data_IF_829913861773
#
_entry.id   IF_829913861773
#
_cell.length_a   1.000
_cell.length_b   1.000
_cell.length_c   1.000
_cell.angle_alpha   90.00
_cell.angle_beta   90.00
_cell.angle_gamma   90.00
#
_symmetry.space_group_name_H-M   'P 1'
#
loop_
_entity.id
_entity.type
_entity.pdbx_description
1 polymer ?
#
# COMPACT_ATOMS: atom_id res chain seq x y z
N UNK A 1 -25.07 -30.89 9.97
CA UNK A 1 -24.52 -30.06 8.86
C UNK A 1 -22.97 -30.34 8.66
N UNK A 2 -22.20 -29.50 9.64
CA UNK A 2 -20.57 -29.37 9.59
C UNK A 2 -19.68 -31.05 8.86
N UNK A 3 -20.41 -31.86 9.76
CA UNK A 3 -19.55 -33.44 8.99
C UNK A 3 -20.21 -33.76 7.60
N UNK A 4 -21.22 -33.49 6.94
CA UNK A 4 -21.70 -33.17 5.60
C UNK A 4 -20.18 -32.34 5.04
N UNK A 5 -20.41 -30.97 5.27
CA UNK A 5 -19.66 -29.98 4.02
C UNK A 5 -18.11 -30.17 4.34
N UNK A 6 -17.32 -31.24 3.82
CA UNK A 6 -16.26 -31.88 3.40
C UNK A 6 -15.66 -31.15 2.46
N UNK A 7 -16.36 -31.26 1.63
CA UNK A 7 -16.45 -30.31 -0.18
C UNK A 7 -16.28 -29.07 0.10
N UNK A 8 -15.68 -28.47 -0.64
CA UNK A 8 -16.13 -26.88 -0.67
C UNK A 8 -17.63 -26.21 -1.42
N UNK A 9 -18.03 -27.21 -2.42
CA UNK A 9 -19.33 -26.87 -2.74
C UNK A 9 -20.32 -27.09 -1.90
N UNK A 10 -20.30 -28.25 -1.09
CA UNK A 10 -21.48 -28.87 0.05
C UNK A 10 -21.45 -27.81 0.88
N UNK A 11 -20.26 -27.30 1.46
CA UNK A 11 -19.96 -26.31 2.23
C UNK A 11 -20.59 -25.24 1.77
N UNK A 12 -20.26 -24.42 0.70
CA UNK A 12 -21.20 -23.01 0.14
C UNK A 12 -22.22 -23.47 0.31
N UNK A 13 -23.20 -24.63 -0.20
CA UNK A 13 -24.61 -24.90 -0.15
C UNK A 13 -25.11 -24.70 1.40
N UNK A 14 -25.13 -25.34 2.33
CA UNK A 14 -24.83 -25.08 3.89
C UNK A 14 -24.69 -23.56 4.42
N UNK A 15 -23.87 -22.94 4.13
CA UNK A 15 -23.39 -21.66 4.60
C UNK A 15 -24.45 -20.57 3.82
N UNK A 16 -24.24 -20.59 2.74
CA UNK A 16 -25.56 -19.62 1.88
C UNK A 16 -27.12 -20.06 2.67
N UNK A 17 -27.03 -21.15 2.85
CA UNK A 17 -28.29 -21.66 3.34
C UNK A 17 -28.64 -20.95 5.05
N UNK A 18 -27.33 -20.90 5.49
CA UNK A 18 -27.49 -20.23 6.84
C UNK A 18 -27.70 -18.69 6.77
N UNK A 19 -27.21 -18.52 6.30
CA UNK A 19 -26.38 -16.99 5.75
C UNK A 19 -28.08 -16.19 5.33
N UNK A 20 -29.06 -16.91 4.63
CA UNK A 20 -29.88 -16.45 4.60
C UNK A 20 -31.24 -16.36 5.66
N UNK A 21 -30.85 -17.87 6.10
CA UNK A 21 -31.56 -17.65 7.69
C UNK A 21 -31.39 -16.33 8.54
N UNK A 22 -30.18 -16.29 8.91
CA UNK A 22 -29.23 -15.09 9.44
C UNK A 22 -29.89 -13.74 9.02
N UNK A 23 -29.99 -13.79 7.69
CA UNK A 23 -29.87 -12.26 7.05
C UNK A 23 -31.50 -11.95 6.89
N UNK A 24 -32.68 -13.28 6.83
CA UNK A 24 -33.89 -12.67 7.08
C UNK A 24 -34.74 -12.40 8.50
N UNK A 25 -33.61 -13.23 9.53
CA UNK A 25 -34.30 -12.92 10.72
C UNK A 25 -33.21 -11.95 11.76
N UNK A 26 -32.59 -11.04 10.76
CA UNK A 26 -30.95 -9.86 11.68
C UNK A 26 -30.85 -10.89 12.40
N UNK A 27 -30.25 -12.26 12.56
CA UNK A 27 -29.82 -13.16 13.72
C UNK A 27 -27.94 -13.07 13.76
N UNK A 28 -27.53 -11.76 12.99
CA UNK A 28 -25.83 -11.33 13.24
C UNK A 28 -25.32 -10.78 14.16
N UNK A 29 -26.21 -9.95 14.77
CA UNK A 29 -25.97 -9.11 16.04
C UNK A 29 -25.07 -10.80 17.28
N UNK A 30 -23.52 -10.18 17.12
CA UNK A 30 -22.52 -11.01 18.39
C UNK A 30 -23.06 -11.46 19.41
N UNK A 31 -23.78 -10.85 20.04
CA UNK A 31 -24.45 -10.64 21.61
C UNK A 31 -25.69 -11.44 21.44
N UNK A 32 -26.61 -10.99 20.67
CA UNK A 32 -28.06 -11.40 20.87
C UNK A 32 -28.08 -12.39 19.35
N UNK A 33 -27.44 -12.39 18.72
CA UNK A 33 -27.82 -12.86 17.31
C UNK A 33 -28.05 -14.91 17.25
N UNK A 34 -27.78 -15.61 16.65
CA UNK A 34 -27.90 -16.85 16.99
C UNK A 34 -26.46 -17.47 15.86
N UNK A 35 -26.15 -16.09 14.63
CA UNK A 35 -25.14 -16.65 13.55
C UNK A 35 -23.71 -16.94 14.16
N UNK A 36 -23.38 -15.95 15.11
CA UNK A 36 -22.00 -16.39 15.58
C UNK A 36 -21.88 -17.55 16.95
N UNK A 37 -22.61 -17.84 17.25
CA UNK A 37 -22.89 -19.34 18.06
C UNK A 37 -23.10 -20.60 17.05
N UNK A 38 -23.55 -20.26 16.08
CA UNK A 38 -24.14 -21.70 15.16
C UNK A 38 -23.13 -21.98 14.62
N UNK A 39 -22.43 -20.99 13.44
CA UNK A 39 -20.94 -20.84 12.96
C UNK A 39 -19.62 -21.05 14.04
N UNK A 40 -19.60 -20.96 15.30
CA UNK A 40 -18.02 -21.15 15.98
C UNK A 40 -18.43 -22.69 16.47
N UNK A 41 -19.84 -23.18 16.86
CA UNK A 41 -20.22 -24.83 16.49
C UNK A 41 -19.85 -25.34 15.44
N UNK A 42 -19.75 -24.53 14.36
CA UNK A 42 -19.72 -25.57 13.03
C UNK A 42 -18.27 -25.51 12.88
N UNK A 43 -17.11 -24.23 13.11
CA UNK A 43 -15.91 -24.17 13.17
C UNK A 43 -15.10 -25.49 14.11
N UNK A 44 -15.50 -25.36 15.16
CA UNK A 44 -15.30 -26.17 16.27
C UNK A 44 -14.98 -27.90 15.55
N UNK A 45 -16.33 -28.09 14.97
CA UNK A 45 -16.42 -29.19 14.08
C UNK A 45 -15.51 -29.64 12.75
N UNK A 46 -14.99 -28.50 12.28
CA UNK A 46 -14.55 -28.18 11.06
C UNK A 46 -12.82 -28.21 11.46
N UNK A 47 -12.33 -27.83 12.74
CA UNK A 47 -11.50 -27.64 13.04
C UNK A 47 -10.65 -29.01 13.61
N UNK A 48 -11.44 -29.45 14.43
CA UNK A 48 -11.68 -30.84 15.13
C UNK A 48 -11.63 -31.81 13.88
N UNK A 49 -12.08 -31.91 12.33
CA UNK A 49 -11.92 -33.12 11.74
C UNK A 49 -11.13 -32.68 10.64
N UNK A 50 -10.16 -31.85 10.70
CA UNK A 50 -8.90 -31.03 9.61
C UNK A 50 -9.75 -30.70 8.53
N UNK A 51 -10.98 -30.19 8.58
CA UNK A 51 -11.74 -29.51 7.34
C UNK A 51 -11.40 -28.07 7.34
N UNK A 52 -11.75 -27.70 5.94
CA UNK A 52 -11.27 -26.81 5.71
C UNK A 52 -11.75 -25.26 5.66
N UNK A 53 -11.80 -24.51 7.37
CA UNK A 53 -12.14 -23.98 8.06
C UNK A 53 -11.94 -22.58 7.21
N UNK A 54 -10.82 -22.39 6.45
CA UNK A 54 -10.64 -21.19 5.21
C UNK A 54 -11.58 -21.12 4.58
N UNK A 55 -12.38 -21.74 3.65
CA UNK A 55 -13.87 -21.75 3.49
C UNK A 55 -14.96 -21.15 3.72
N UNK A 56 -14.80 -21.39 5.18
CA UNK A 56 -16.28 -20.64 5.86
C UNK A 56 -15.55 -19.21 5.97
N UNK A 57 -14.42 -18.79 6.68
CA UNK A 57 -13.73 -17.28 6.27
C UNK A 57 -14.39 -16.60 5.13
N UNK A 58 -13.72 -17.41 4.01
CA UNK A 58 -13.65 -16.69 2.74
C UNK A 58 -15.02 -16.65 2.40
N UNK A 59 -15.90 -17.51 2.64
CA UNK A 59 -17.45 -17.32 2.36
C UNK A 59 -18.66 -16.28 3.07
N UNK A 60 -17.88 -16.09 4.12
CA UNK A 60 -18.43 -14.80 5.23
C UNK A 60 -18.31 -13.56 4.55
N UNK A 61 -17.33 -13.43 3.96
CA UNK A 61 -16.68 -12.18 4.00
C UNK A 61 -16.79 -11.66 2.22
N UNK A 62 -16.86 -12.46 2.04
CA UNK A 62 -17.73 -12.43 0.30
C UNK A 62 -19.22 -12.43 0.52
N UNK A 63 -19.97 -12.76 1.48
CA UNK A 63 -21.81 -12.58 1.79
C UNK A 63 -21.61 -11.05 2.02
N UNK A 64 -20.67 -10.03 2.50
CA UNK A 64 -20.32 -8.64 2.64
C UNK A 64 -20.99 -8.11 1.25
N UNK A 65 -20.75 -8.71 0.37
CA UNK A 65 -21.39 -8.01 -0.99
C UNK A 65 -22.70 -8.65 -1.17
N UNK A 66 -23.25 -9.24 -0.40
CA UNK A 66 -24.71 -9.96 -0.74
C UNK A 66 -25.40 -8.50 -0.62
N UNK A 67 -26.84 -8.86 -1.79
CA UNK A 67 -27.76 -7.64 -1.95
C UNK A 67 -29.06 -7.57 -0.68
N UNK A 68 -28.67 -8.47 0.31
CA UNK A 68 -29.38 -8.35 1.27
C UNK A 68 -28.92 -7.44 2.32
N UNK A 69 -27.49 -7.59 2.33
CA UNK A 69 -26.25 -7.55 3.01
C UNK A 69 -26.00 -5.86 3.06
N UNK A 70 -25.99 -5.71 1.50
CA UNK A 70 -25.39 -3.90 1.18
C UNK A 70 -26.31 -3.16 1.50
N UNK A 71 -27.82 -3.63 1.63
CA UNK A 71 -28.90 -2.85 2.21
C UNK A 71 -29.09 -2.55 3.54
N UNK A 72 -28.25 -2.87 4.87
CA UNK A 72 -27.97 -2.66 5.85
C UNK A 72 -26.89 -2.66 6.59
N UNK A 73 -26.66 -1.62 6.84
CA UNK A 73 -25.17 -1.01 7.47
C UNK A 73 -24.85 -1.74 8.37
N UNK A 74 -25.82 -2.01 9.49
CA UNK A 74 -25.93 -2.66 10.73
C UNK A 74 -25.50 -3.97 10.41
N UNK A 75 -26.47 -4.85 9.85
CA UNK A 75 -25.85 -6.32 9.16
C UNK A 75 -24.51 -6.61 9.04
N UNK A 76 -23.91 -5.31 8.01
CA UNK A 76 -22.63 -5.52 7.78
C UNK A 76 -21.33 -5.34 8.52
N UNK A 77 -21.96 -4.46 10.17
CA UNK A 77 -21.00 -4.28 11.07
C UNK A 77 -20.97 -5.86 12.01
N UNK A 78 -21.96 -6.49 12.12
CA UNK A 78 -22.16 -7.56 13.09
C UNK A 78 -21.78 -8.85 12.13
N UNK A 79 -21.79 -9.04 10.37
CA UNK A 79 -20.82 -10.10 9.55
C UNK A 79 -19.36 -9.66 10.01
N UNK A 80 -18.83 -8.73 9.86
CA UNK A 80 -17.14 -8.31 9.90
C UNK A 80 -17.15 -8.70 11.39
N UNK A 81 -17.91 -8.37 12.27
CA UNK A 81 -17.00 -9.14 14.06
C UNK A 81 -17.51 -10.16 13.96
N UNK A 82 -18.21 -10.76 14.07
CA UNK A 82 -18.84 -12.17 13.44
C UNK A 82 -17.53 -12.77 12.92
N UNK A 83 -17.06 -12.13 11.75
CA UNK A 83 -15.77 -13.21 11.00
C UNK A 83 -14.86 -12.69 11.75
N UNK A 84 -14.52 -11.77 12.60
CA UNK A 84 -12.79 -11.08 13.17
C UNK A 84 -13.41 -11.97 13.97
N UNK A 85 -13.79 -12.65 14.92
CA UNK A 85 -13.77 -13.47 16.08
C UNK A 85 -13.60 -14.67 15.67
N UNK A 86 -14.22 -15.46 14.51
CA UNK A 86 -13.98 -16.88 14.10
C UNK A 86 -12.75 -16.87 13.17
N UNK A 87 -12.17 -15.97 12.83
CA UNK A 87 -10.74 -15.78 11.83
C UNK A 87 -9.79 -16.15 13.26
N UNK A 88 -10.59 -15.03 14.29
CA UNK A 88 -9.45 -15.45 15.67
C UNK A 88 -9.36 -16.43 16.38
N UNK A 89 -10.56 -16.92 16.81
CA UNK A 89 -10.49 -18.42 17.47
C UNK A 89 -10.39 -19.46 16.34
N UNK A 90 -9.66 -19.52 14.87
CA UNK A 90 -9.45 -20.34 13.79
C UNK A 90 -7.96 -20.79 14.05
N UNK A 91 -7.95 -22.06 14.18
CA UNK A 91 -6.59 -23.10 14.15
C UNK A 91 -6.36 -23.42 12.55
N UNK A 92 -6.75 -23.01 11.46
CA UNK A 92 -6.45 -23.15 10.68
C UNK A 92 -5.29 -22.62 9.38
N UNK A 93 -4.52 -23.45 8.87
CA UNK A 93 -3.24 -23.30 8.55
C UNK A 93 -3.30 -22.22 6.96
N UNK A 94 -2.63 -21.25 6.69
CA UNK A 94 -2.25 -20.61 5.33
C UNK A 94 -2.64 -21.04 4.62
N UNK A 95 -3.80 -20.27 3.63
CA UNK A 95 -4.26 -21.19 2.54
C UNK A 95 -4.88 -20.42 1.48
N UNK A 96 -5.36 -20.86 0.15
CA UNK A 96 -5.76 -20.07 -1.01
C UNK A 96 -7.03 -19.20 -0.62
N UNK A 97 -7.76 -19.96 0.29
CA UNK A 97 -9.13 -19.30 0.65
C UNK A 97 -9.05 -18.17 1.51
N UNK A 98 -7.77 -18.34 2.43
CA UNK A 98 -7.46 -17.24 3.49
C UNK A 98 -6.41 -16.21 2.51
N UNK A 99 -6.33 -16.24 1.58
CA UNK A 99 -5.30 -15.58 0.56
C UNK A 99 -6.61 -14.46 0.36
N UNK A 100 -7.46 -15.23 -0.26
CA UNK A 100 -8.71 -14.81 -1.48
C UNK A 100 -9.56 -14.03 -0.13
N UNK A 101 -9.30 -14.56 0.98
CA UNK A 101 -9.95 -13.64 1.95
C UNK A 101 -9.44 -12.46 2.43
N UNK A 102 -8.28 -12.61 2.53
CA UNK A 102 -7.56 -11.50 2.88
C UNK A 102 -7.77 -10.23 1.58
N UNK A 103 -7.89 -10.75 0.51
CA UNK A 103 -7.56 -9.62 -0.47
C UNK A 103 -9.06 -9.05 -0.67
N UNK A 104 -10.64 -9.90 -0.18
CA UNK A 104 -12.05 -9.78 -0.21
C UNK A 104 -11.91 -8.46 1.05
N UNK A 105 -10.90 -8.62 1.86
CA UNK A 105 -11.35 -7.91 3.26
C UNK A 105 -10.30 -6.34 2.81
N UNK A 106 -9.48 -6.44 1.87
CA UNK A 106 -8.62 -5.13 1.15
C UNK A 106 -9.19 -4.49 0.50
N UNK A 107 -10.22 -5.13 -0.33
CA UNK A 107 -11.33 -4.49 -1.32
C UNK A 107 -12.28 -3.56 -0.71
N UNK A 108 -12.81 -4.44 0.59
CA UNK A 108 -13.89 -3.89 1.61
C UNK A 108 -12.79 -2.94 2.31
N UNK A 109 -12.03 -2.61 2.41
CA UNK A 109 -11.05 -1.52 3.19
C UNK A 109 -11.22 -0.16 2.51
N UNK A 110 -10.92 -0.61 1.17
CA UNK A 110 -10.80 0.68 0.08
C UNK A 110 -11.87 1.22 -0.05
N UNK A 111 -13.22 0.14 -0.32
CA UNK A 111 -14.15 0.84 0.13
C UNK A 111 -14.91 1.66 0.88
N UNK A 112 -14.45 1.17 2.37
CA UNK A 112 -14.80 2.21 3.32
C UNK A 112 -13.68 3.52 3.29
N UNK A 113 -12.58 3.20 3.08
CA UNK A 113 -12.02 4.56 2.61
C UNK A 113 -12.70 5.74 2.16
N UNK A 114 -12.46 5.22 0.85
CA UNK A 114 -13.97 6.01 0.05
C UNK A 114 -14.92 6.56 0.34
N UNK A 115 -15.69 5.71 1.00
CA UNK A 115 -16.71 6.14 1.68
C UNK A 115 -17.04 7.39 2.71
N UNK A 116 -15.85 7.31 3.63
CA UNK A 116 -15.07 8.71 4.61
C UNK A 116 -14.52 9.67 4.13
N UNK A 117 -14.51 9.62 2.62
CA UNK A 117 -13.68 11.09 1.72
C UNK A 117 -14.90 12.04 1.79
N UNK A 118 -16.25 11.83 1.50
CA UNK A 118 -16.92 12.97 1.65
C UNK A 118 -17.96 13.16 3.13
N UNK A 119 -17.41 12.74 3.80
CA UNK A 119 -17.98 12.72 5.55
C UNK A 119 -18.62 13.86 5.67
N UNK A 120 -18.16 14.79 5.49
CA UNK A 120 -18.03 16.37 5.44
C UNK A 120 -19.71 17.01 4.53
N UNK A 121 -19.99 16.22 4.26
CA UNK A 121 -21.50 16.56 3.50
C UNK A 121 -22.64 15.36 4.35
N UNK A 122 -21.96 14.01 4.69
CA UNK A 122 -23.09 13.43 4.92
C UNK A 122 -23.56 13.65 6.77
N UNK A 123 -24.75 12.82 7.05
CA UNK A 123 -25.18 12.76 8.62
C UNK A 123 -24.17 11.91 9.38
N UNK A 124 -24.59 12.50 10.73
CA UNK A 124 -23.82 12.31 11.78
C UNK A 124 -23.66 10.81 12.18
N UNK A 125 -24.65 10.07 11.66
CA UNK A 125 -24.85 8.81 11.79
C UNK A 125 -24.13 7.97 10.76
N UNK A 126 -24.33 8.14 9.10
CA UNK A 126 -23.49 7.71 7.96
C UNK A 126 -21.54 8.02 8.71
N UNK A 127 -21.71 9.24 9.13
CA UNK A 127 -20.06 9.46 9.27
C UNK A 127 -19.83 8.74 10.65
N UNK A 128 -20.72 8.05 11.69
CA UNK A 128 -20.16 7.53 12.65
C UNK A 128 -20.28 5.65 12.68
N UNK A 129 -20.96 5.55 11.19
CA UNK A 129 -20.93 3.98 10.92
C UNK A 129 -19.81 3.95 9.84
N UNK A 130 -19.70 5.09 9.05
CA UNK A 130 -18.48 4.75 8.18
C UNK A 130 -16.92 4.57 9.27
N UNK A 131 -16.66 5.50 10.14
CA UNK A 131 -15.67 4.80 11.42
C UNK A 131 -16.09 4.05 11.39
N UNK A 132 -16.79 3.19 12.08
CA UNK A 132 -17.19 1.74 13.07
C UNK A 132 -16.88 0.91 11.99
N UNK A 133 -17.42 1.20 10.59
CA UNK A 133 -17.27 0.15 9.76
C UNK A 133 -15.90 -0.57 9.12
N UNK A 134 -15.12 1.01 8.97
CA UNK A 134 -13.43 0.82 8.83
C UNK A 134 -12.67 0.39 10.45
N UNK A 135 -13.36 0.57 10.90
CA UNK A 135 -12.32 -0.08 12.32
C UNK A 135 -12.53 -1.30 12.38
N UNK A 136 -13.92 -2.27 12.33
CA UNK A 136 -14.19 -3.58 12.18
C UNK A 136 -13.52 -4.31 11.16
N UNK A 137 -13.31 -3.56 9.95
CA UNK A 137 -12.88 -4.23 8.47
C UNK A 137 -10.91 -4.35 8.87
N UNK A 138 -10.42 -2.71 9.35
CA UNK A 138 -9.11 -3.21 10.09
C UNK A 138 -8.91 -4.18 11.07
N UNK A 139 -9.98 -4.19 12.31
CA UNK A 139 -9.54 -5.56 13.07
C UNK A 139 -9.17 -7.18 12.11
N UNK A 140 -10.51 -6.97 11.41
CA UNK A 140 -10.85 -8.77 10.42
C UNK A 140 -9.67 -8.75 9.90
N UNK A 141 -9.05 -7.46 8.94
CA UNK A 141 -7.26 -7.85 8.42
C UNK A 141 -6.53 -7.67 9.08
N UNK A 142 -6.35 -7.60 10.50
CA UNK A 142 -5.39 -7.96 11.25
C UNK A 142 -5.43 -9.73 11.57
N UNK A 143 -6.65 -9.61 12.37
CA UNK A 143 -6.97 -11.41 12.71
C UNK A 143 -7.02 -12.46 11.22
N UNK A 144 -6.93 -11.99 10.38
CA UNK A 144 -6.83 -12.63 9.03
C UNK A 144 -5.25 -12.94 9.10
N UNK A 145 -4.89 -11.63 9.22
CA UNK A 145 -3.35 -11.83 8.85
C UNK A 145 -2.48 -12.66 9.57
N UNK A 146 -3.16 -12.65 10.90
CA UNK A 146 -2.66 -13.81 12.05
C UNK A 146 -2.57 -15.20 11.58
N UNK A 147 -3.41 -15.50 10.27
CA UNK A 147 -3.42 -16.91 10.12
C UNK A 147 -2.29 -17.75 8.46
N UNK A 148 -2.09 -16.07 8.28
CA UNK A 148 -0.92 -16.36 6.95
C UNK A 148 0.64 -16.16 7.86
N UNK A 149 0.76 -17.00 9.08
CA UNK A 149 1.68 -16.67 9.80
C UNK A 149 3.49 -17.65 9.60
N UNK A 150 3.32 -18.25 8.19
CA UNK A 150 4.24 -18.98 8.20
C UNK A 150 5.26 -17.92 6.67
N UNK A 151 4.75 -17.49 6.03
CA UNK A 151 5.33 -16.44 5.04
C UNK A 151 4.84 -15.10 4.90
N UNK A 152 5.45 -14.14 4.66
CA UNK A 152 4.69 -12.83 4.64
C UNK A 152 4.49 -12.53 3.07
N UNK A 153 5.26 -13.25 2.25
CA UNK A 153 4.78 -13.30 0.71
C UNK A 153 3.29 -13.02 0.29
N UNK A 154 2.57 -14.00 0.76
CA UNK A 154 1.12 -13.95 -0.18
C UNK A 154 0.48 -12.61 0.63
N UNK A 155 0.96 -11.81 1.64
CA UNK A 155 0.24 -10.23 1.87
C UNK A 155 0.63 -9.53 1.29
N UNK A 156 1.88 -9.42 0.93
CA UNK A 156 2.91 -8.89 -0.31
C UNK A 156 2.21 -8.91 -1.62
N UNK A 157 2.15 -10.31 -2.08
CA UNK A 157 1.11 -10.32 -3.31
C UNK A 157 -0.16 -9.78 -3.01
N UNK A 158 -0.91 -9.90 -2.27
CA UNK A 158 -2.57 -9.59 -2.29
C UNK A 158 -2.45 -7.86 -2.43
N UNK A 159 -1.17 -7.44 -1.71
CA UNK A 159 -1.07 -5.73 -2.17
C UNK A 159 -0.14 -5.58 -3.37
N UNK A 160 0.59 -6.52 -3.89
CA UNK A 160 0.86 -6.09 -5.36
C UNK A 160 -0.26 -6.05 -6.21
N UNK A 161 -1.19 -7.33 -6.32
CA UNK A 161 -2.31 -7.42 -7.49
C UNK A 161 -3.28 -6.38 -6.87
N UNK A 162 -3.41 -5.84 -5.50
CA UNK A 162 -4.06 -4.48 -5.85
C UNK A 162 -3.57 -3.05 -5.84
N UNK A 163 -2.15 -3.41 -6.42
CA UNK A 163 -1.99 -1.70 -7.30
C UNK A 163 -1.59 -2.58 -8.93
N UNK A 164 -1.46 -3.46 -9.21
CA UNK A 164 -1.58 -4.06 -10.96
C UNK A 164 -2.34 -3.20 -11.60
N UNK A 165 -3.48 -2.98 -11.20
CA UNK A 165 -4.45 -2.34 -11.97
C UNK A 165 -4.68 -1.28 -11.17
N UNK A 166 -4.45 -0.44 -11.06
CA UNK A 166 -4.23 1.05 -10.48
C UNK A 166 -5.13 2.06 -11.27
N UNK A 167 -6.17 2.57 -11.20
CA UNK A 167 -6.90 3.18 -12.05
C UNK A 167 -6.55 4.69 -11.84
N UNK A 168 -6.84 4.87 -13.87
CA UNK A 168 -6.44 6.33 -13.87
C UNK A 168 -7.24 8.05 -13.11
N UNK A 169 -8.55 7.00 -12.36
CA UNK A 169 -9.38 7.62 -11.49
C UNK A 169 -9.09 7.84 -10.06
N UNK A 170 -8.24 9.74 -10.26
CA UNK A 170 -7.74 10.02 -9.44
C UNK A 170 -8.23 9.49 -7.57
N UNK A 171 -9.68 9.48 -7.86
CA UNK A 171 -10.15 8.95 -6.10
C UNK A 171 -10.13 7.56 -6.02
N UNK A 172 -10.07 6.99 -7.22
CA UNK A 172 -9.79 5.88 -6.84
C UNK A 172 -8.32 4.77 -6.63
N UNK A 173 -7.46 5.53 -7.73
CA UNK A 173 -5.69 5.49 -7.21
C UNK A 173 -5.67 5.79 -5.83
N UNK A 174 -5.84 6.92 -5.34
CA UNK A 174 -5.49 7.43 -3.98
C UNK A 174 -6.21 6.35 -2.76
N UNK A 175 -7.62 5.69 -2.54
CA UNK A 175 -8.09 4.98 -1.75
C UNK A 175 -7.61 3.38 -2.07
N UNK A 176 -6.94 3.38 -3.13
CA UNK A 176 -6.43 1.79 -3.41
C UNK A 176 -5.29 1.58 -2.87
N UNK A 177 -4.24 3.51 -2.79
CA UNK A 177 -2.60 3.20 -2.31
C UNK A 177 -3.28 3.37 -1.12
N UNK A 178 -4.11 4.29 0.09
CA UNK A 178 -4.40 4.24 1.29
C UNK A 178 -5.03 2.73 2.07
N UNK A 179 -5.41 1.64 1.18
CA UNK A 179 -5.68 0.80 1.68
C UNK A 179 -4.37 -0.18 1.57
N UNK A 180 -3.49 0.01 0.49
CA UNK A 180 -2.17 -0.92 0.77
C UNK A 180 -1.54 -0.26 1.33
N UNK A 181 -1.24 0.87 1.82
CA UNK A 181 -0.49 1.62 3.17
C UNK A 181 -0.89 1.24 4.32
N UNK A 182 -2.82 1.36 4.65
CA UNK A 182 -2.61 1.04 6.10
C UNK A 182 -2.71 -0.63 6.36
N UNK A 183 -2.47 -1.24 5.08
CA UNK A 183 -1.94 -2.83 5.37
C UNK A 183 -0.58 -3.41 5.92
N UNK A 184 0.00 -2.41 5.00
CA UNK A 184 1.66 -2.71 5.38
C UNK A 184 2.09 -2.85 6.95
N UNK A 185 1.51 -2.10 7.62
CA UNK A 185 2.32 -2.09 9.08
C UNK A 185 1.74 -3.59 9.80
N UNK A 186 0.93 -4.22 9.65
CA UNK A 186 0.42 -5.97 9.87
C UNK A 186 1.45 -6.57 9.61
N UNK A 187 2.12 -6.12 8.20
CA UNK A 187 3.27 -6.91 7.60
C UNK A 187 4.23 -6.97 8.75
N UNK A 188 4.67 -5.72 8.18
CA UNK A 188 6.24 -5.22 8.83
C UNK A 188 6.39 -5.75 10.45
N UNK A 189 5.06 -5.47 10.96
CA UNK A 189 5.07 -6.18 13.13
C UNK A 189 5.79 -7.91 13.06
N UNK A 190 5.27 -8.75 12.12
CA UNK A 190 5.59 -10.08 11.92
C UNK A 190 7.28 -10.12 11.03
N UNK A 191 7.58 -9.66 9.67
CA UNK A 191 8.50 -9.25 9.24
C UNK A 191 9.95 -8.91 10.41
N UNK A 192 9.31 -8.61 11.49
CA UNK A 192 10.20 -8.20 12.46
C UNK A 192 10.15 -9.19 13.43
N UNK A 193 9.22 -10.14 13.52
CA UNK A 193 9.48 -11.00 14.04
C UNK A 193 10.12 -12.91 13.90
N UNK A 194 9.71 -12.56 12.98
CA UNK A 194 10.41 -14.18 11.98
C UNK A 194 12.32 -13.57 11.55
N UNK A 195 13.25 -14.27 12.13
CA UNK A 195 14.26 -13.64 11.66
C UNK A 195 15.12 -14.60 10.60
N UNK A 196 14.14 -15.47 9.50
CA UNK A 196 14.67 -15.43 8.62
C UNK A 196 14.73 -14.85 7.48
N UNK A 197 15.40 -14.70 6.47
CA UNK A 197 14.96 -13.08 5.22
C UNK A 197 13.97 -14.04 4.76
N UNK A 198 12.79 -13.50 4.83
CA UNK A 198 11.45 -13.09 4.22
C UNK A 198 12.41 -12.60 2.68
N UNK A 199 11.49 -13.20 1.46
CA UNK A 199 12.09 -13.14 0.37
C UNK A 199 11.66 -11.70 -0.08
N UNK A 200 12.63 -11.07 -0.86
CA UNK A 200 12.27 -9.95 -1.48
C UNK A 200 11.01 -9.95 -2.25
N UNK A 201 10.23 -8.66 -2.08
CA UNK A 201 9.00 -8.71 -2.35
C UNK A 201 9.23 -7.87 -4.17
N UNK A 202 9.53 -8.55 -4.56
CA UNK A 202 9.75 -8.07 -6.35
C UNK A 202 8.16 -7.83 -7.00
N UNK A 203 7.55 -8.35 -6.91
CA UNK A 203 5.91 -8.08 -7.17
C UNK A 203 5.42 -6.99 -6.98
N UNK A 204 5.46 -6.49 -5.33
CA UNK A 204 4.79 -5.26 -4.98
C UNK A 204 5.83 -4.04 -5.24
N UNK A 205 7.50 -5.00 -5.15
CA UNK A 205 7.80 -3.55 -5.79
C UNK A 205 7.81 -2.70 -6.86
N UNK A 206 7.62 -4.16 -8.04
CA UNK A 206 7.69 -3.78 -9.49
C UNK A 206 6.02 -2.39 -9.72
N UNK A 207 5.19 -3.29 -8.90
CA UNK A 207 3.96 -1.97 -8.67
C UNK A 207 3.64 -1.04 -8.11
N UNK A 208 5.14 -0.67 -7.32
CA UNK A 208 5.18 0.25 -6.39
C UNK A 208 5.86 1.56 -7.59
N UNK A 209 6.82 0.77 -8.35
CA UNK A 209 7.36 1.88 -9.14
C UNK A 209 6.15 2.21 -10.16
N UNK A 210 5.50 1.10 -10.83
CA UNK A 210 4.34 1.80 -11.74
C UNK A 210 3.56 2.78 -11.17
N UNK A 211 3.64 2.52 -9.68
CA UNK A 211 2.36 3.50 -8.92
C UNK A 211 3.04 5.08 -8.57
N UNK A 212 4.35 5.00 -8.49
CA UNK A 212 5.53 6.16 -8.07
C UNK A 212 5.42 6.91 -9.65
N UNK A 213 4.52 6.70 -11.00
CA UNK A 213 4.65 7.44 -11.90
C UNK A 213 3.20 7.85 -12.13
N UNK A 214 2.25 7.65 -11.32
CA UNK A 214 1.10 7.84 -11.50
C UNK A 214 0.98 9.59 -12.00
N UNK A 215 -0.23 10.13 -12.96
CA UNK A 215 -0.55 11.02 -12.84
C UNK A 215 -0.64 11.86 -11.73
N UNK A 216 -1.62 11.65 -10.97
CA UNK A 216 -2.09 12.20 -9.55
C UNK A 216 -0.50 12.23 -8.66
N UNK A 217 -0.27 13.19 -7.82
CA UNK A 217 0.28 13.42 -6.82
C UNK A 217 0.31 12.49 -5.46
N UNK A 218 -0.65 12.36 -5.20
CA UNK A 218 -0.97 11.75 -3.71
C UNK A 218 -0.91 10.66 -4.01
N UNK A 219 -1.42 9.95 -5.46
CA UNK A 219 -0.58 8.53 -5.40
C UNK A 219 0.80 8.12 -5.48
N UNK A 220 1.30 8.89 -6.05
CA UNK A 220 2.45 8.83 -6.36
C UNK A 220 3.21 9.22 -4.83
N UNK A 221 2.92 9.88 -3.66
CA UNK A 221 3.17 10.75 -2.25
C UNK A 221 3.03 9.12 -1.72
N UNK A 222 1.88 8.10 -1.46
CA UNK A 222 1.82 7.24 -1.11
C UNK A 222 2.27 6.17 -1.53
N UNK A 223 2.61 5.90 -2.69
CA UNK A 223 3.77 4.86 -3.32
C UNK A 223 5.26 4.66 -2.61
N UNK A 224 5.48 6.58 -3.02
CA UNK A 224 6.50 6.27 -2.14
C UNK A 224 7.06 6.01 -0.56
N UNK A 225 5.57 6.52 0.17
CA UNK A 225 5.75 6.17 1.64
C UNK A 225 5.84 4.82 1.84
N UNK A 226 4.51 3.91 0.94
CA UNK A 226 4.79 2.66 1.21
C UNK A 226 6.29 1.87 1.03
N UNK A 227 6.90 2.52 -0.45
CA UNK A 227 8.34 1.95 -0.87
C UNK A 227 9.42 1.96 0.32
N UNK A 228 9.23 3.12 0.89
CA UNK A 228 10.55 3.58 1.47
C UNK A 228 10.27 2.34 2.82
N UNK A 229 9.06 1.98 3.62
CA UNK A 229 8.93 1.44 4.98
C UNK A 229 8.89 0.02 4.18
N UNK A 230 8.50 -0.35 3.26
CA UNK A 230 8.83 -1.65 2.35
C UNK A 230 10.16 -1.90 2.32
N UNK A 231 11.40 -0.86 2.15
CA UNK A 231 12.90 -1.20 1.94
C UNK A 231 13.77 -0.80 2.79
N UNK A 232 12.88 -0.07 3.91
CA UNK A 232 14.09 0.40 5.01
C UNK A 232 12.97 -0.03 6.32
N UNK A 233 12.89 -1.07 6.74
CA UNK A 233 12.29 -1.10 7.71
C UNK A 233 12.31 -1.29 9.11
N UNK A 234 13.18 -0.71 9.42
CA UNK A 234 14.28 -0.06 10.94
C UNK A 234 13.71 1.48 11.04
N UNK A 235 13.50 2.58 10.39
CA UNK A 235 13.74 3.95 11.05
C UNK A 235 12.76 4.77 10.96
N UNK A 236 11.25 4.29 10.43
CA UNK A 236 10.17 5.52 10.46
C UNK A 236 8.93 4.74 10.73
N UNK A 237 8.70 4.22 11.52
CA UNK A 237 6.92 4.11 11.83
C UNK A 237 5.90 4.85 12.81
N UNK A 238 4.91 5.77 11.91
CA UNK A 238 4.65 6.44 12.90
C UNK A 238 3.18 6.07 13.62
N UNK A 239 3.87 5.96 15.01
CA UNK A 239 2.95 5.23 15.79
C UNK A 239 1.76 5.56 16.25
N UNK A 240 0.74 4.96 15.53
CA UNK A 240 -0.50 5.23 16.36
C UNK A 240 -0.60 5.48 17.82
N UNK A 241 -0.70 6.75 18.32
CA UNK A 241 -0.75 7.13 19.69
C UNK A 241 -2.15 7.05 20.44
N UNK A 242 -1.58 5.42 21.39
CA UNK A 242 -2.88 5.15 22.62
C UNK A 242 -2.82 6.28 23.28
N UNK A 243 -4.21 6.52 23.67
CA UNK A 243 -4.11 7.65 25.38
C UNK A 243 -4.14 7.23 26.27
N UNK A 244 -2.85 7.58 27.11
CA UNK A 244 -2.63 7.29 28.16
C UNK A 244 -3.47 8.63 28.60
N UNK A 245 -4.04 8.77 30.30
CA UNK A 245 -4.36 10.11 30.96
C UNK A 245 -3.09 10.59 31.67
N UNK A 246 -3.64 11.68 31.51
CA UNK A 246 -2.87 12.64 32.59
C UNK A 246 -2.53 12.99 33.26
N UNK A 247 -1.21 12.91 33.73
CA UNK A 247 -0.97 13.66 35.05
C UNK A 247 -0.16 15.11 35.06
N UNK A 248 -0.65 15.86 35.64
CA UNK A 248 0.29 17.23 35.40
C UNK A 248 1.58 17.48 36.29
N UNK A 249 2.49 17.80 35.36
CA UNK A 249 3.44 18.66 35.81
C UNK A 249 4.67 19.47 34.75
N UNK A 250 4.93 20.52 35.22
CA UNK A 250 5.42 21.43 34.30
C UNK A 250 6.86 21.28 33.82
N UNK A 251 7.29 21.83 32.75
CA UNK A 251 8.74 22.17 32.15
C UNK A 251 9.43 20.22 31.79
N UNK A 252 9.55 19.71 31.12
CA UNK A 252 10.56 19.95 29.86
C UNK A 252 9.67 19.35 28.12
N UNK A 253 10.02 20.16 27.82
CA UNK A 253 8.91 20.00 26.05
C UNK A 253 10.12 19.28 25.42
N UNK A 254 9.71 17.67 25.49
CA UNK A 254 10.25 16.70 24.32
C UNK A 254 10.10 17.23 23.06
N UNK A 255 11.74 17.98 22.69
CA UNK A 255 11.37 18.39 20.53
C UNK A 255 11.26 17.24 19.89
N UNK A 256 10.35 16.59 19.95
CA UNK A 256 9.31 15.35 19.24
C UNK A 256 9.79 15.69 17.14
N UNK A 257 10.82 15.72 16.80
CA UNK A 257 11.27 16.03 15.17
C UNK A 257 12.56 16.14 15.10
N UNK A 258 12.57 14.70 13.82
CA UNK A 258 13.52 15.25 12.74
C UNK A 258 15.19 14.36 13.13
N UNK A 259 15.29 13.20 13.38
CA UNK A 259 16.65 12.49 12.93
C UNK A 259 16.46 12.79 11.37
N UNK A 260 16.48 13.96 10.59
CA UNK A 260 17.05 14.18 9.36
C UNK A 260 17.96 14.01 9.10
N UNK A 261 18.46 12.54 8.63
CA UNK A 261 19.26 12.38 8.33
C UNK A 261 20.11 13.24 6.96
N UNK A 262 20.33 14.63 7.22
CA UNK A 262 20.78 15.43 6.24
C UNK A 262 22.20 15.23 5.62
N UNK A 263 22.00 14.62 4.43
CA UNK A 263 22.82 14.53 3.63
C UNK A 263 24.09 15.78 3.37
N UNK A 264 23.35 16.78 3.50
CA UNK A 264 24.39 18.16 3.40
C UNK A 264 25.45 18.17 4.48
N UNK A 265 25.02 17.19 5.92
CA UNK A 265 26.03 17.45 7.19
C UNK A 265 27.44 16.52 6.46
N UNK A 266 27.18 15.73 5.43
CA UNK A 266 28.48 14.81 5.24
C UNK A 266 29.37 15.83 4.16
N UNK A 267 28.76 16.66 3.19
CA UNK A 267 29.87 17.26 2.27
C UNK A 267 30.38 18.30 3.03
N UNK A 268 29.18 19.21 4.13
CA UNK A 268 29.85 20.15 5.30
C UNK A 268 30.88 19.95 6.22
N UNK A 269 30.77 18.53 6.71
CA UNK A 269 32.25 17.80 7.17
C UNK A 269 33.33 17.29 5.93
N UNK A 270 32.92 16.94 4.92
CA UNK A 270 34.17 16.87 3.93
C UNK A 270 34.24 18.19 3.43
N UNK A 271 33.98 19.22 3.39
CA UNK A 271 34.38 20.56 3.02
C UNK A 271 35.44 21.30 4.62
N UNK A 272 34.98 20.67 5.54
CA UNK A 272 35.61 21.08 7.07
C UNK A 272 37.06 20.64 7.02
N UNK A 273 36.80 19.53 6.42
CA UNK A 273 38.54 18.47 6.78
C UNK A 273 39.06 18.76 5.45
N UNK A 274 38.36 19.19 4.32
CA UNK A 274 39.45 19.69 2.90
C UNK A 274 40.07 20.63 3.65
N UNK A 275 39.27 21.96 4.36
CA UNK A 275 39.75 23.03 4.40
C UNK A 275 40.84 22.93 5.71
N UNK A 276 40.81 22.61 6.66
CA UNK A 276 42.02 21.63 7.76
C UNK A 276 42.90 21.48 7.06
N UNK A 277 42.76 20.31 6.46
CA UNK A 277 43.88 19.45 5.29
C UNK A 277 44.79 20.15 4.47
N UNK A 278 43.94 22.00 3.97
CA UNK A 278 45.01 23.17 3.56
C UNK A 278 45.66 23.85 4.05
N UNK A 279 45.52 23.56 5.67
CA UNK A 279 45.86 24.56 6.72
C UNK A 279 47.21 23.75 7.48
N UNK A 280 47.07 22.43 7.60
CA UNK A 280 48.10 21.73 8.22
C UNK A 280 49.74 21.69 7.16
N UNK A 281 49.41 21.74 5.80
CA UNK A 281 50.59 21.79 5.20
C UNK A 281 51.84 23.16 4.74
N UNK A 282 51.22 23.75 6.18
CA UNK A 282 51.91 24.85 6.61
C UNK A 282 52.64 25.50 7.60
N UNK A 283 52.87 24.39 8.24
CA UNK A 283 53.07 24.90 9.74
C UNK A 283 54.77 23.76 10.13
N UNK A 284 55.39 23.60 9.37
CA UNK A 284 57.11 22.93 9.60
C UNK A 284 57.65 23.44 8.76
N UNK A 285 58.01 24.69 9.72
CA UNK A 285 59.55 25.20 8.84
C UNK A 285 59.86 26.63 10.35
N UNK A 286 61.36 26.55 10.61
CA UNK A 286 62.01 26.80 11.95
C UNK A 286 62.30 25.95 12.87
N UNK A 287 63.89 25.96 13.36
CA UNK A 287 64.38 25.17 14.20
C UNK A 287 64.71 23.27 13.95
N UNK A 288 65.82 23.52 14.28
CA UNK A 288 67.09 22.95 14.77
C UNK A 288 68.41 22.01 13.92
N UNK A 289 69.20 22.53 13.94
CA UNK A 289 70.38 22.07 13.84
C UNK A 289 71.07 20.36 13.63
N UNK A 290 71.91 20.66 12.48
CA UNK A 290 73.15 19.94 12.54
C UNK A 290 72.70 18.06 12.10
N UNK A 291 73.79 17.28 11.22
CA UNK A 291 74.94 17.82 10.90
C UNK A 291 75.34 16.85 9.74
N UNK A 292 76.24 16.67 9.16
CA UNK A 292 77.52 16.52 8.17
C UNK A 292 76.85 15.54 6.85
N UNK A 293 77.88 15.76 5.45
CA UNK A 293 77.59 14.54 4.58
C UNK A 293 77.81 15.43 2.70
N UNK A 294 78.84 15.33 2.62
CA UNK A 294 79.63 15.22 1.11
C UNK A 294 79.04 14.75 0.07
N UNK A 295 78.30 14.56 -0.63
CA UNK A 295 78.89 14.31 -1.92
C UNK A 295 78.28 14.65 -3.43
N UNK A 296 78.62 14.30 -4.89
CA UNK A 296 78.13 15.02 -5.67
C UNK A 296 76.35 13.85 -6.52
N UNK A 297 76.61 13.73 -7.90
CA UNK A 297 75.92 13.29 -8.73
C UNK A 297 74.28 13.39 -8.80
N UNK A 298 74.03 13.52 -9.90
CA UNK A 298 72.85 13.06 -11.13
C UNK A 298 72.72 11.78 -11.27
N UNK A 299 71.46 10.61 -11.59
CA UNK A 299 70.52 11.23 -12.55
C UNK A 299 69.19 10.83 -12.48
N UNK A 300 68.16 11.94 -13.24
CA UNK A 300 67.22 11.87 -14.37
C UNK A 300 66.53 10.09 -14.62
N UNK A 301 65.08 10.66 -14.63
CA UNK A 301 64.46 10.01 -15.49
C UNK A 301 63.47 9.03 -14.46
N UNK A 302 61.73 9.47 -15.20
CA UNK A 302 61.22 8.90 -16.16
C UNK A 302 59.98 9.75 -15.99
N UNK A 303 59.53 10.01 -17.19
CA UNK A 303 58.52 10.54 -18.62
C UNK A 303 56.43 10.59 -17.63
N UNK A 304 56.40 11.76 -18.13
CA UNK A 304 55.40 12.63 -18.11
C UNK A 304 54.18 11.75 -18.54
N UNK A 305 52.91 11.41 -18.43
CA UNK A 305 51.48 10.84 -18.59
C UNK A 305 50.45 11.42 -18.51
N UNK A 306 49.99 12.17 -19.61
CA UNK A 306 48.57 12.21 -19.70
C UNK A 306 47.30 13.52 -18.57
N UNK A 307 48.08 14.64 -18.77
CA UNK A 307 47.13 15.79 -18.37
C UNK A 307 46.35 15.71 -20.14
N UNK A 308 45.49 15.39 -20.40
CA UNK A 308 44.55 16.04 -21.00
C UNK A 308 42.98 15.85 -21.17
N UNK A 309 41.95 15.92 -20.11
CA UNK A 309 40.51 15.96 -20.75
C UNK A 309 39.84 16.84 -19.74
N UNK A 310 38.40 16.90 -20.37
CA UNK A 310 37.51 17.79 -19.28
C UNK A 310 37.89 19.34 -19.42
N UNK A 311 37.64 19.57 -20.19
CA UNK A 311 37.18 21.47 -20.25
C UNK A 311 35.78 21.23 -20.76
N UNK A 312 34.65 21.59 -19.40
CA UNK A 312 33.68 22.13 -19.88
C UNK A 312 32.78 23.13 -20.72
N UNK A 313 31.84 22.70 -21.45
CA UNK A 313 31.39 23.98 -22.26
C UNK A 313 29.58 23.84 -22.34
N UNK A 314 29.51 25.01 -21.64
CA UNK A 314 28.13 25.31 -21.37
C UNK A 314 27.26 26.04 -22.68
N UNK A 315 26.63 25.83 -23.04
CA UNK A 315 25.65 26.48 -24.58
C UNK A 315 24.59 26.56 -24.56
N UNK A 316 24.03 27.74 -24.24
CA UNK A 316 22.46 28.15 -23.98
C UNK A 316 22.83 29.35 -25.59
N UNK A 317 21.28 29.06 -26.38
CA UNK A 317 20.63 29.89 -26.97
C UNK A 317 20.19 29.93 -28.47
N UNK A 318 18.99 30.40 -28.82
CA UNK A 318 17.91 30.25 -29.96
C UNK A 318 18.61 30.61 -30.73
N UNK A 319 18.20 29.59 -32.21
CA UNK A 319 17.81 30.70 -33.36
C UNK A 319 16.68 29.53 -34.05
N UNK A 320 15.74 30.62 -34.76
CA UNK A 320 14.97 30.07 -35.92
C UNK A 320 15.29 30.00 -37.03
N UNK A 321 14.82 29.34 -38.35
CA UNK A 321 14.26 29.67 -39.43
C UNK A 321 13.72 28.06 -40.04
N UNK A 322 12.64 28.74 -40.98
CA UNK A 322 11.54 27.73 -41.90
C UNK A 322 11.86 27.63 -43.22
N UNK A 323 11.75 26.70 -43.67
CA UNK A 323 11.08 26.98 -45.41
C UNK A 323 9.98 26.97 -45.66
N UNK A 324 9.42 27.84 -46.12
CA UNK A 324 8.19 27.43 -47.25
C UNK A 324 8.40 27.74 -48.57
N UNK A 325 7.01 27.79 -49.40
CA UNK A 325 6.31 27.53 -50.88
C UNK A 325 6.84 26.80 -51.67
N UNK A 326 6.26 26.45 -52.43
CA UNK A 326 4.97 26.75 -53.23
C UNK A 326 4.07 25.36 -54.02
N UNK A 327 2.65 25.52 -53.61
CA UNK A 327 1.44 25.44 -54.64
C UNK A 327 1.45 24.31 -55.66
N UNK A 328 0.21 23.59 -56.04
CA UNK A 328 -1.14 23.99 -56.06
C UNK A 328 -1.97 22.79 -55.24
N UNK A 329 -2.83 22.29 -55.71
CA UNK A 329 -3.99 23.00 -55.97
C UNK A 329 -5.39 23.07 -55.17
N UNK A 330 -6.77 23.45 -55.61
CA UNK A 330 -7.93 22.85 -55.07
C UNK A 330 -8.60 21.72 -54.85
N UNK A 331 -9.45 21.84 -53.99
CA UNK A 331 -10.28 20.40 -53.88
C UNK A 331 -11.74 20.73 -52.52
N UNK A 332 -13.12 20.88 -52.96
CA UNK A 332 -13.72 21.43 -51.68
C UNK A 332 -14.70 20.48 -51.18
N UNK A 333 -14.50 20.62 -49.82
CA UNK A 333 -15.54 19.70 -49.14
C UNK A 333 -16.48 20.49 -48.55
N UNK A 334 -17.72 20.92 -48.62
CA UNK A 334 -18.62 21.92 -48.12
C UNK A 334 -20.02 21.31 -47.63
N UNK A 335 -20.40 21.85 -45.93
CA UNK A 335 -21.14 20.84 -45.14
C UNK A 335 -22.56 20.96 -46.02
N UNK A 336 -23.39 20.58 -45.69
CA UNK A 336 -24.71 20.76 -45.55
C UNK A 336 -25.82 19.55 -45.10
N UNK A 337 -26.62 20.21 -44.47
CA UNK A 337 -27.62 19.26 -43.89
C UNK A 337 -29.15 18.76 -44.52
N UNK A 338 -30.11 18.16 -43.85
CA UNK A 338 -31.38 18.36 -44.08
C UNK A 338 -31.94 17.17 -44.50
N UNK A 339 -32.95 16.30 -44.11
CA UNK A 339 -34.15 16.88 -43.33
C UNK A 339 -35.13 17.15 -44.53
N UNK A 340 -36.40 16.84 -45.22
CA UNK A 340 -37.53 15.73 -45.13
C UNK A 340 -37.91 14.89 -45.48
N UNK A 341 -39.66 14.79 -44.82
CA UNK A 341 -40.57 13.95 -45.44
C UNK A 341 -40.68 12.81 -46.33
N UNK A 342 -41.70 11.88 -46.87
CA UNK A 342 -42.27 10.69 -45.58
C UNK A 342 -43.41 10.51 -46.25
N UNK A 343 -43.92 9.25 -45.99
CA UNK A 343 -45.40 8.27 -46.23
C UNK A 343 -44.54 7.01 -46.97
N UNK A 344 -45.13 5.75 -47.22
CA UNK A 344 -46.95 5.35 -46.99
C UNK A 344 -46.98 4.18 -46.46
N UNK A 345 -47.97 3.42 -45.89
CA UNK A 345 -48.21 2.65 -45.05
C UNK A 345 -47.69 1.28 -45.75
N UNK A 346 -47.94 0.26 -44.54
CA UNK A 346 -49.01 -0.70 -44.17
C UNK A 346 -49.78 -1.66 -45.05
N UNK A 347 -50.11 -2.53 -44.17
CA UNK A 347 -49.08 -3.94 -43.35
C UNK A 347 -49.57 -5.38 -44.21
N UNK A 348 -50.15 -6.46 -43.04
CA UNK A 348 -50.72 -7.61 -42.92
C UNK A 348 -49.43 -9.04 -43.20
N UNK A 349 -49.35 -9.94 -42.56
CA UNK A 349 -50.62 -10.30 -41.49
C UNK A 349 -50.40 -10.98 -40.07
#
# INVERSE_FOLDING_TARGET
MAKLAKEATTMRRVLESLFRYFDNGNLWSPEHGLAFPVLKDMQLFMDNSGQNTHFMLSILIKHLDHKNVLKQPKMQLDIVQVTSSLAQDSKAEPSLATIGALSDVMRHLRKSIHCSLDDANLGADIIKWNRSFREVVDDCLVQLSHKVVGDAGPILDVMAVMLENISTITVIARTTISAVYRTYPICHIKIRQDAEPNAFPEALFHQLLLAMVHPDHETRIGAHRIFSVVLVPSSVCPRSSSSIPETKKASDLPRTLSRTVSVFSSSAALFEKLKKEKFSSNETAYQDNKENGVSEEEPRNINNGMLNRLKSSYSRVYSMKSPLVSMTTDGNAMINSNKEMASTGWPVQ
#
